data_IF_548556926918
#
_entry.id   IF_548556926918
#
_cell.length_a   1.000
_cell.length_b   1.000
_cell.length_c   1.000
_cell.angle_alpha   90.00
_cell.angle_beta   90.00
_cell.angle_gamma   90.00
#
_symmetry.space_group_name_H-M   'P 1'
#
loop_
_entity.id
_entity.type
_entity.pdbx_description
1 polymer ?
#
# COMPACT_ATOMS: atom_id res chain seq x y z
N UNK A 1 -0.69 -14.58 7.32
CA UNK A 1 -1.38 -13.55 8.36
C UNK A 1 -2.93 -13.79 7.44
N UNK A 2 -3.44 -13.03 8.77
CA UNK A 2 -5.28 -13.34 9.06
C UNK A 2 -5.70 -12.10 8.85
N UNK A 3 -6.67 -11.68 7.87
CA UNK A 3 -7.45 -10.46 7.85
C UNK A 3 -7.68 -9.64 9.63
N UNK A 4 -7.65 -10.47 10.80
CA UNK A 4 -7.44 -10.07 11.90
C UNK A 4 -5.96 -9.33 11.99
N UNK A 5 -4.97 -9.72 11.96
CA UNK A 5 -4.31 -9.33 12.38
C UNK A 5 -3.78 -7.81 11.35
N UNK A 6 -4.13 -8.23 10.12
CA UNK A 6 -4.27 -6.34 9.82
C UNK A 6 -4.81 -5.58 10.29
N UNK A 7 -6.39 -5.95 10.81
CA UNK A 7 -6.81 -4.94 11.39
C UNK A 7 -6.52 -4.62 12.32
N UNK A 8 -5.93 -5.53 13.68
CA UNK A 8 -5.92 -5.30 15.00
C UNK A 8 -4.57 -4.53 14.87
N UNK A 9 -3.59 -4.46 14.17
CA UNK A 9 -2.43 -3.59 14.46
C UNK A 9 -2.00 -2.33 13.04
N UNK A 10 -3.30 -2.10 12.37
CA UNK A 10 -3.51 -0.53 11.93
C UNK A 10 -4.70 -0.06 12.19
N UNK A 11 -6.27 -0.46 11.59
CA UNK A 11 -7.39 0.42 12.42
C UNK A 11 -7.30 0.28 13.78
N UNK A 12 -7.39 -0.40 14.23
CA UNK A 12 -7.72 -1.00 15.62
C UNK A 12 -6.60 -0.34 16.55
N UNK A 13 -5.26 0.22 16.19
CA UNK A 13 -3.86 0.70 16.76
C UNK A 13 -3.90 2.50 16.48
N UNK A 14 -4.93 3.12 15.76
CA UNK A 14 -5.04 4.27 15.27
C UNK A 14 -5.48 5.63 16.02
N UNK A 15 -4.90 6.73 16.52
CA UNK A 15 -5.49 7.45 17.32
C UNK A 15 -7.06 7.77 16.63
N UNK A 16 -7.53 8.87 16.94
CA UNK A 16 -8.98 9.38 16.72
C UNK A 16 -8.54 10.01 15.60
N UNK A 17 -7.13 11.05 15.19
CA UNK A 17 -7.10 12.00 14.72
C UNK A 17 -6.56 11.33 13.27
N UNK A 18 -5.99 10.06 13.43
CA UNK A 18 -5.39 9.10 12.10
C UNK A 18 -6.36 8.46 11.52
N UNK A 19 -7.31 7.95 12.15
CA UNK A 19 -8.82 7.35 12.02
C UNK A 19 -9.69 8.19 11.20
N UNK A 20 -9.70 9.10 11.52
CA UNK A 20 -10.43 10.16 10.85
C UNK A 20 -9.99 10.60 9.20
N UNK A 21 -8.96 10.85 8.50
CA UNK A 21 -8.12 10.54 7.92
C UNK A 21 -8.05 9.53 6.94
N UNK A 22 -7.88 8.65 7.78
CA UNK A 22 -7.64 7.32 6.99
C UNK A 22 -9.15 7.03 6.39
N UNK A 23 -10.52 7.13 7.39
CA UNK A 23 -11.70 6.98 6.95
C UNK A 23 -12.08 7.94 5.81
N UNK A 24 -11.47 9.24 5.27
CA UNK A 24 -11.67 10.01 4.16
C UNK A 24 -10.78 9.37 2.75
N UNK A 25 -9.63 8.74 3.24
CA UNK A 25 -8.78 7.92 2.11
C UNK A 25 -9.98 6.78 1.57
N UNK A 26 -9.95 5.88 2.67
CA UNK A 26 -10.49 4.15 2.94
C UNK A 26 -12.19 4.55 1.92
N UNK A 27 -13.05 5.46 2.10
CA UNK A 27 -14.18 5.91 1.27
C UNK A 27 -14.24 5.71 -0.37
N UNK A 28 -12.72 6.04 -1.09
CA UNK A 28 -12.73 5.64 -2.30
C UNK A 28 -12.26 3.62 -2.43
N UNK A 29 -12.38 3.11 -1.74
CA UNK A 29 -12.57 1.60 -1.64
C UNK A 29 -13.37 0.90 -1.19
N UNK A 30 -14.19 1.25 0.26
CA UNK A 30 -15.27 0.75 0.68
C UNK A 30 -16.47 1.96 1.03
N UNK A 31 -17.49 1.84 0.66
CA UNK A 31 -18.53 2.37 1.14
C UNK A 31 -18.70 2.56 2.59
N UNK A 32 -18.61 3.57 3.24
CA UNK A 32 -18.72 3.73 4.44
C UNK A 32 -20.19 4.86 4.78
N UNK A 33 -20.47 5.39 4.00
CA UNK A 33 -21.38 6.37 3.56
C UNK A 33 -23.01 6.03 4.15
N UNK A 34 -23.39 4.67 4.52
CA UNK A 34 -24.37 4.27 5.31
C UNK A 34 -24.32 4.43 6.78
N UNK A 35 -23.17 4.24 7.45
CA UNK A 35 -23.25 4.83 8.95
C UNK A 35 -23.76 6.16 9.38
N UNK A 36 -24.47 6.15 10.06
CA UNK A 36 -24.86 7.52 10.99
C UNK A 36 -23.30 8.20 12.21
N UNK A 37 -23.49 7.15 12.48
CA UNK A 37 -22.07 7.02 13.25
C UNK A 37 -20.71 6.29 13.35
N UNK A 38 -19.85 6.13 12.52
CA UNK A 38 -18.76 4.87 12.77
C UNK A 38 -17.95 5.23 13.87
N UNK A 39 -18.41 4.14 14.67
CA UNK A 39 -17.59 3.87 15.85
C UNK A 39 -16.12 3.02 15.24
N UNK A 40 -15.12 3.04 16.30
CA UNK A 40 -13.92 2.30 16.18
C UNK A 40 -14.19 0.69 15.55
N UNK A 41 -14.93 0.55 16.32
CA UNK A 41 -15.80 -1.20 16.15
C UNK A 41 -16.72 -1.52 15.43
N UNK A 42 -17.18 -0.66 14.82
CA UNK A 42 -18.16 -0.59 13.67
C UNK A 42 -17.44 -0.53 12.31
N UNK A 43 -16.59 0.30 12.51
CA UNK A 43 -15.44 0.03 11.24
C UNK A 43 -14.95 -1.56 10.91
N UNK A 44 -14.31 -1.76 12.48
CA UNK A 44 -13.62 -3.07 11.84
C UNK A 44 -14.52 -3.97 11.23
N UNK A 45 -15.58 -3.85 12.14
CA UNK A 45 -16.52 -4.82 11.73
C UNK A 45 -16.73 -4.97 9.97
N UNK A 46 -17.16 -3.45 9.36
CA UNK A 46 -17.09 -3.64 7.61
C UNK A 46 -15.65 -3.62 6.97
N UNK A 47 -14.56 -3.96 7.80
CA UNK A 47 -13.31 -3.90 7.58
C UNK A 47 -12.68 -5.66 7.20
N UNK A 48 -13.58 -6.16 8.21
CA UNK A 48 -13.81 -7.64 8.36
C UNK A 48 -15.06 -8.37 7.04
N UNK A 49 -15.61 -8.03 7.27
CA UNK A 49 -16.87 -7.70 6.44
C UNK A 49 -16.45 -7.83 4.83
N UNK A 50 -16.04 -6.65 4.57
CA UNK A 50 -15.09 -6.22 3.48
C UNK A 50 -14.42 -7.10 2.91
N UNK A 51 -13.32 -7.55 3.47
CA UNK A 51 -12.11 -8.88 3.20
C UNK A 51 -12.93 -9.96 3.22
N UNK A 52 -14.35 -10.80 4.34
CA UNK A 52 -14.62 -11.92 3.58
C UNK A 52 -15.51 -11.72 2.25
N UNK A 53 -16.08 -10.79 1.43
CA UNK A 53 -16.73 -11.01 0.51
C UNK A 53 -15.67 -11.23 -0.16
N UNK A 54 -14.13 -10.39 -0.21
CA UNK A 54 -13.22 -10.46 -1.47
C UNK A 54 -12.86 -11.29 -1.84
N UNK A 55 -12.50 -12.55 -0.37
CA UNK A 55 -12.16 -14.29 -0.12
C UNK A 55 -13.38 -14.41 -0.72
N UNK A 56 -14.57 -14.60 -0.54
CA UNK A 56 -15.84 -15.29 -1.50
C UNK A 56 -15.68 -15.32 -2.70
N UNK A 57 -15.96 -13.71 -2.92
CA UNK A 57 -15.71 -13.69 -4.79
C UNK A 57 -14.89 -14.10 -5.58
N UNK A 58 -13.61 -13.49 -4.83
CA UNK A 58 -12.42 -14.26 -5.65
C UNK A 58 -12.26 -15.46 -5.11
N UNK A 59 -12.53 -16.21 -4.49
CA UNK A 59 -12.32 -17.42 -4.37
C UNK A 59 -10.95 -18.26 -3.49
N UNK A 60 -10.35 -16.81 -3.13
CA UNK A 60 -8.90 -16.91 -2.40
C UNK A 60 -9.40 -16.68 -1.07
N UNK A 61 -8.12 -17.39 0.22
CA UNK A 61 -7.92 -16.34 0.94
C UNK A 61 -7.26 -15.01 1.13
N UNK A 62 -6.86 -14.59 2.49
CA UNK A 62 -6.30 -13.31 2.34
C UNK A 62 -4.80 -13.49 2.30
N UNK A 63 -4.05 -14.42 2.82
CA UNK A 63 -2.53 -14.80 2.29
C UNK A 63 -2.22 -14.37 0.88
N UNK A 64 -3.15 -15.13 0.11
CA UNK A 64 -3.01 -15.57 -1.52
C UNK A 64 -3.18 -13.40 -1.64
N UNK A 65 -4.24 -12.91 -1.28
CA UNK A 65 -4.55 -11.30 -1.17
C UNK A 65 -2.68 -10.76 -1.29
N UNK A 66 -2.50 -10.96 -0.22
CA UNK A 66 -1.01 -10.37 0.09
C UNK A 66 -0.28 -10.94 -0.42
N UNK A 67 -0.03 -11.56 -1.30
CA UNK A 67 0.87 -12.07 -2.16
C UNK A 67 1.04 -11.36 -3.53
N UNK A 68 -0.77 -11.38 -3.93
CA UNK A 68 -1.21 -10.56 -4.87
C UNK A 68 -0.43 -8.93 -4.33
N UNK A 69 -0.23 -8.42 -3.39
CA UNK A 69 -0.06 -7.11 -2.71
C UNK A 69 1.16 -6.92 -2.93
N UNK A 70 2.12 -7.73 -2.75
CA UNK A 70 3.42 -7.94 -3.05
C UNK A 70 4.07 -7.89 -4.53
N UNK A 71 3.19 -8.66 -5.45
CA UNK A 71 3.61 -9.04 -7.12
C UNK A 71 2.90 -7.67 -7.48
N UNK A 72 1.77 -6.79 -7.23
CA UNK A 72 1.46 -5.84 -8.09
C UNK A 72 2.57 -4.46 -7.27
N UNK A 73 3.16 -4.28 -6.22
CA UNK A 73 4.06 -3.24 -5.77
C UNK A 73 5.47 -2.89 -6.50
N UNK A 74 5.50 -4.45 -6.71
CA UNK A 74 6.91 -4.98 -7.11
C UNK A 74 6.60 -4.72 -8.88
N UNK A 75 5.53 -4.44 -9.97
CA UNK A 75 5.20 -4.13 -10.94
C UNK A 75 5.89 -3.12 -11.05
N UNK A 76 5.86 -2.28 -10.43
CA UNK A 76 5.79 -0.78 -10.49
C UNK A 76 7.54 -0.69 -10.52
N UNK A 77 8.01 -1.16 -9.40
CA UNK A 77 9.32 -0.36 -9.03
C UNK A 77 10.51 -1.32 -9.67
N UNK A 78 10.25 -3.02 -10.20
CA UNK A 78 11.63 -3.81 -10.49
C UNK A 78 12.21 -3.20 -11.35
N UNK A 79 11.10 -2.80 -12.51
CA UNK A 79 12.05 -2.52 -13.78
C UNK A 79 13.33 -0.88 -13.79
N UNK A 80 13.03 -0.18 -12.28
CA UNK A 80 13.42 1.19 -12.18
C UNK A 80 14.58 0.57 -11.37
N UNK A 81 15.24 -0.46 -10.45
CA UNK A 81 15.91 -0.50 -9.72
C UNK A 81 17.63 -0.48 -10.63
N UNK A 82 18.22 0.11 -10.45
CA UNK A 82 19.54 -0.15 -11.05
C UNK A 82 20.12 -1.00 -10.94
N UNK A 83 20.36 -2.32 -12.09
CA UNK A 83 20.99 -3.49 -11.82
C UNK A 83 22.71 -2.89 -12.43
N UNK A 84 23.50 -3.03 -11.21
CA UNK A 84 25.83 -2.20 -11.11
C UNK A 84 25.96 -3.73 -10.92
N UNK A 85 27.18 -3.48 -10.98
CA UNK A 85 28.06 -4.09 -10.02
C UNK A 85 29.89 -3.04 -9.81
N UNK A 86 29.78 -2.80 -8.03
CA UNK A 86 29.15 -3.67 -7.14
C UNK A 86 27.56 -3.15 -6.71
N UNK A 87 27.11 -3.96 -6.48
CA UNK A 87 25.49 -3.78 -6.30
C UNK A 87 25.30 -2.66 -5.51
N UNK A 88 24.37 -1.61 -5.94
CA UNK A 88 23.79 -0.09 -5.56
C UNK A 88 23.39 -0.41 -4.17
N UNK A 89 22.69 1.01 -3.29
CA UNK A 89 22.33 0.82 -2.02
C UNK A 89 20.65 0.45 -2.24
N UNK A 90 20.27 0.77 -3.47
CA UNK A 90 18.62 0.51 -3.83
C UNK A 90 18.42 -0.65 -4.00
N UNK A 91 19.84 -1.34 -5.08
CA UNK A 91 19.62 -2.65 -5.31
C UNK A 91 19.34 -3.54 -3.95
N UNK A 92 20.22 -3.52 -2.73
CA UNK A 92 20.62 -4.47 -1.53
C UNK A 92 19.25 -4.20 -1.00
N UNK A 93 18.16 -3.07 -0.84
CA UNK A 93 17.10 -3.15 -0.07
C UNK A 93 16.10 -3.59 -1.01
N UNK A 94 16.15 -3.31 -2.16
CA UNK A 94 15.14 -3.52 -3.08
C UNK A 94 14.99 -5.52 -3.27
N UNK A 95 16.70 -6.51 -3.33
CA UNK A 95 16.21 -7.45 -2.86
C UNK A 95 16.44 -8.13 -1.29
N UNK A 96 16.24 -7.15 -0.18
CA UNK A 96 15.30 -7.39 0.57
C UNK A 96 13.96 -7.48 0.53
N UNK A 97 13.45 -6.61 0.11
CA UNK A 97 11.78 -6.94 0.04
C UNK A 97 11.91 -8.06 -0.71
N UNK A 98 12.24 -8.07 -1.61
CA UNK A 98 11.90 -9.62 -2.72
C UNK A 98 12.17 -10.90 -1.66
N UNK A 99 12.96 -10.77 -0.93
CA UNK A 99 13.57 -11.78 -0.17
C UNK A 99 12.22 -11.98 0.63
N UNK A 100 11.62 -11.00 1.10
CA UNK A 100 9.98 -10.85 1.95
C UNK A 100 9.29 -11.37 1.43
N UNK A 101 9.31 -11.12 0.41
CA UNK A 101 7.58 -11.78 -0.91
C UNK A 101 7.34 -12.88 -0.97
N UNK A 102 8.94 -13.70 -1.28
CA UNK A 102 9.29 -15.07 -1.28
C UNK A 102 9.05 -15.93 -0.13
N UNK A 103 8.82 -15.34 1.24
CA UNK A 103 8.82 -16.15 2.27
C UNK A 103 7.14 -17.40 2.14
N UNK A 104 7.88 -18.51 2.88
CA UNK A 104 6.33 -19.57 2.87
C UNK A 104 5.29 -18.67 4.20
N UNK A 105 5.82 -18.30 5.08
CA UNK A 105 5.31 -17.49 5.81
C UNK A 105 5.56 -16.65 5.97
N UNK A 106 4.30 -15.30 6.04
CA UNK A 106 4.23 -13.72 6.39
C UNK A 106 3.92 -13.44 7.57
N UNK A 107 4.37 -12.52 8.34
CA UNK A 107 3.40 -11.82 9.47
C UNK A 107 3.55 -10.31 9.45
N UNK A 108 2.58 -9.89 9.95
CA UNK A 108 2.66 -8.15 9.63
C UNK A 108 3.82 -7.56 9.55
N UNK A 109 4.46 -7.83 10.28
CA UNK A 109 5.90 -6.67 10.35
C UNK A 109 6.68 -7.03 9.33
N UNK A 110 6.97 -7.92 8.50
CA UNK A 110 7.22 -8.30 7.28
C UNK A 110 6.67 -7.88 6.26
N UNK A 111 5.17 -7.46 6.30
CA UNK A 111 4.61 -6.48 5.26
C UNK A 111 4.78 -5.15 5.57
N UNK A 112 4.85 -4.96 6.30
CA UNK A 112 5.12 -3.23 7.16
C UNK A 112 7.14 -3.41 6.82
N UNK A 113 7.77 -3.72 6.82
CA UNK A 113 9.55 -3.80 6.35
C UNK A 113 9.21 -3.58 4.70
N UNK A 114 8.58 -4.46 3.93
CA UNK A 114 8.31 -4.74 2.46
C UNK A 114 7.64 -3.24 2.33
N UNK A 115 6.40 -2.59 2.65
CA UNK A 115 6.09 -1.86 2.01
C UNK A 115 6.68 -0.66 2.32
N UNK A 116 7.26 -0.25 3.66
CA UNK A 116 8.26 0.70 3.81
C UNK A 116 9.40 0.84 3.04
N UNK A 117 9.80 0.25 2.64
CA UNK A 117 11.35 -0.53 1.44
C UNK A 117 10.84 0.27 0.55
N UNK A 118 9.76 -0.46 -0.22
CA UNK A 118 8.97 -0.23 -1.91
C UNK A 118 8.49 1.26 -1.91
N UNK A 119 8.10 1.68 -0.95
CA UNK A 119 7.28 2.64 -1.01
C UNK A 119 8.36 4.05 -0.71
N UNK A 120 9.38 4.12 0.32
CA UNK A 120 10.75 5.00 0.16
C UNK A 120 11.31 4.81 -1.62
N UNK A 121 11.30 3.62 -2.46
CA UNK A 121 12.08 3.56 -3.47
C UNK A 121 10.78 4.02 -4.19
N UNK A 122 9.38 4.17 -4.05
CA UNK A 122 8.65 4.65 -5.32
C UNK A 122 8.51 6.18 -4.72
N UNK A 123 9.02 6.89 -3.33
CA UNK A 123 9.28 8.17 -3.21
C UNK A 123 10.25 8.85 -4.18
N UNK A 124 11.29 7.79 -3.89
CA UNK A 124 12.79 8.46 -4.88
C UNK A 124 11.97 8.85 -6.54
N UNK A 125 11.71 7.56 -6.51
CA UNK A 125 11.38 7.47 -8.35
C UNK A 125 10.35 9.12 -8.39
N UNK A 126 9.05 9.24 -8.12
CA UNK A 126 8.10 10.19 -7.88
C UNK A 126 8.54 11.68 -7.95
N UNK A 127 9.65 11.85 -6.70
CA UNK A 127 9.77 12.93 -6.32
C UNK A 127 11.08 13.46 -7.12
N UNK A 128 12.13 13.03 -7.64
CA UNK A 128 13.06 12.76 -8.42
C UNK A 128 13.06 12.97 -9.75
N UNK A 129 11.75 12.24 -10.49
CA UNK A 129 11.54 12.16 -11.57
C UNK A 129 12.36 10.92 -12.47
N UNK A 130 12.92 10.09 -11.53
CA UNK A 130 13.62 9.33 -12.22
C UNK A 130 13.27 7.96 -12.44
N UNK A 131 13.74 7.26 -13.54
CA UNK A 131 13.58 6.16 -14.73
C UNK A 131 14.54 5.17 -13.74
N UNK A 132 15.85 5.32 -13.26
CA UNK A 132 16.52 4.41 -12.81
C UNK A 132 16.99 4.91 -11.43
N UNK A 133 16.53 3.55 -10.33
CA UNK A 133 17.34 4.48 -8.80
C UNK A 133 18.36 3.17 -8.12
N UNK A 134 19.26 3.89 -7.93
CA UNK A 134 20.55 3.76 -7.42
C UNK A 134 20.83 3.67 -5.90
N UNK A 135 20.44 4.74 -5.67
CA UNK A 135 19.98 5.58 -3.75
C UNK A 135 18.84 6.27 -4.08
N UNK A 136 18.36 5.81 -2.50
CA UNK A 136 16.89 6.34 -1.84
C UNK A 136 17.46 6.59 -0.28
N UNK A 137 16.28 7.47 -0.11
CA UNK A 137 15.96 7.67 1.78
C UNK A 137 15.25 6.47 2.14
N UNK A 138 15.65 5.76 3.27
CA UNK A 138 15.01 4.48 3.80
C UNK A 138 14.55 5.45 5.06
N UNK A 139 14.15 6.77 5.25
CA UNK A 139 13.72 7.48 6.30
C UNK A 139 11.90 6.98 6.36
N UNK A 140 11.39 6.96 7.49
CA UNK A 140 9.72 7.42 7.71
C UNK A 140 9.22 8.34 7.25
N UNK A 141 9.93 9.54 7.60
CA UNK A 141 9.98 10.71 7.45
C UNK A 141 9.99 11.48 5.51
N UNK A 142 10.64 10.32 5.30
CA UNK A 142 10.57 10.41 3.48
C UNK A 142 9.50 10.38 2.94
N UNK A 143 8.53 9.68 3.31
CA UNK A 143 6.79 9.23 3.03
C UNK A 143 6.29 10.47 3.20
N UNK A 144 5.33 10.65 1.88
CA UNK A 144 4.48 11.77 1.89
C UNK A 144 3.06 10.88 1.16
N UNK A 145 2.31 10.38 2.20
CA UNK A 145 0.59 9.86 1.96
C UNK A 145 0.32 10.56 0.99
N UNK A 146 0.12 11.31 0.77
CA UNK A 146 -0.88 12.22 -0.38
C UNK A 146 -0.24 11.72 -1.92
N UNK A 147 1.28 12.56 -1.66
CA UNK A 147 2.09 12.56 -2.73
C UNK A 147 1.84 11.05 -3.31
N UNK A 148 2.08 9.66 -2.56
CA UNK A 148 2.50 8.36 -2.95
C UNK A 148 0.24 7.94 -3.44
N UNK A 149 -0.27 8.14 -2.32
CA UNK A 149 -1.72 7.60 -3.10
C UNK A 149 -2.24 8.22 -4.56
N UNK A 150 -1.85 9.97 -4.44
CA UNK A 150 -2.70 9.99 -5.54
C UNK A 150 -1.60 9.52 -6.80
N UNK A 151 -0.31 9.69 -6.88
CA UNK A 151 0.50 9.17 -8.25
C UNK A 151 0.36 7.34 -8.39
N UNK A 152 0.26 6.59 -7.21
CA UNK A 152 0.05 5.54 -7.52
C UNK A 152 -1.10 4.85 -7.85
N UNK A 153 -2.46 5.39 -8.06
CA UNK A 153 -3.68 5.46 -8.84
C UNK A 153 -3.37 5.79 -10.08
N UNK A 154 -2.32 6.95 -10.75
CA UNK A 154 -2.15 7.01 -12.03
C UNK A 154 -1.01 6.16 -12.74
N UNK A 155 -0.66 5.55 -11.82
CA UNK A 155 0.40 4.86 -12.02
C UNK A 155 0.47 3.91 -13.45
N UNK A 156 1.33 3.90 -14.22
CA UNK A 156 1.23 3.04 -15.67
C UNK A 156 2.89 2.09 -16.02
N UNK A 157 2.45 0.70 -15.79
CA UNK A 157 3.68 0.29 -16.02
C UNK A 157 4.20 -0.23 -17.14
N UNK A 158 5.35 -0.48 -17.72
CA UNK A 158 5.30 -0.84 -19.34
C UNK A 158 4.91 -2.19 -19.23
N UNK A 159 4.49 -2.22 -20.69
CA UNK A 159 3.68 -4.00 -21.28
C UNK A 159 4.69 -4.47 -22.00
N UNK A 160 5.60 -5.47 -21.52
CA UNK A 160 6.38 -6.06 -22.07
C UNK A 160 5.89 -6.28 -23.37
N UNK A 161 6.93 -6.31 -24.36
CA UNK A 161 7.05 -6.70 -26.03
C UNK A 161 6.35 -5.62 -26.04
N UNK A 162 5.85 -4.31 -26.27
CA UNK A 162 4.92 -3.12 -26.45
C UNK A 162 5.79 -1.71 -26.32
N UNK A 163 6.07 -0.60 -27.57
CA UNK A 163 6.47 0.58 -26.81
C UNK A 163 5.02 1.13 -26.40
N UNK A 164 4.46 0.88 -25.08
CA UNK A 164 3.30 1.20 -24.55
C UNK A 164 3.12 0.80 -23.12
N UNK A 165 2.53 1.96 -22.28
CA UNK A 165 2.12 1.84 -20.94
C UNK A 165 1.05 1.24 -20.39
N UNK A 166 0.45 0.71 -19.33
CA UNK A 166 -0.57 0.54 -19.55
C UNK A 166 -0.86 1.10 -17.30
N UNK A 167 -2.36 0.81 -17.36
CA UNK A 167 -2.26 1.19 -15.75
C UNK A 167 -2.12 0.19 -15.06
N UNK A 168 -1.57 0.51 -14.09
CA UNK A 168 -1.13 -0.60 -12.90
C UNK A 168 -2.53 -0.98 -12.52
N UNK A 169 -3.29 -0.45 -12.18
CA UNK A 169 -4.55 -0.81 -11.19
C UNK A 169 -5.97 -0.63 -11.87
N UNK A 170 -6.73 -1.39 -11.58
CA UNK A 170 -8.21 -1.06 -12.55
C UNK A 170 -9.30 -1.25 -10.82
N UNK A 171 -9.05 0.27 -10.36
CA UNK A 171 -10.25 -0.02 -9.01
C UNK A 171 -12.20 0.53 -9.51
N UNK A 172 -12.61 -0.20 -10.76
CA UNK A 172 -13.63 -0.15 -11.36
C UNK A 172 -14.58 -1.10 -10.00
N UNK A 173 -13.86 -2.27 -9.68
CA UNK A 173 -14.06 -3.49 -9.00
C UNK A 173 -14.06 -3.03 -7.43
N UNK A 174 -15.13 -2.57 -6.48
CA UNK A 174 -14.26 -2.60 -5.41
C UNK A 174 -13.94 -3.62 -4.61
N UNK A 175 -14.84 -4.79 -4.83
CA UNK A 175 -14.08 -6.54 -4.38
C UNK A 175 -13.21 -7.03 -5.02
N UNK A 176 -12.54 -6.74 -6.02
CA UNK A 176 -11.21 -6.74 -6.76
C UNK A 176 -9.69 -6.83 -6.37
N UNK A 177 -9.02 -7.07 -6.75
CA UNK A 177 -7.43 -7.55 -6.67
C UNK A 177 -7.18 -5.63 -6.15
N UNK A 178 -7.12 -5.49 -7.27
CA UNK A 178 -5.67 -3.99 -7.34
C UNK A 178 -6.77 -3.01 -6.28
N UNK A 179 -8.29 -2.83 -6.16
CA UNK A 179 -9.06 -1.54 -4.82
C UNK A 179 -8.82 -2.28 -3.48
N UNK A 180 -8.52 -3.71 -3.59
CA UNK A 180 -7.97 -4.35 -2.30
C UNK A 180 -6.42 -3.78 -1.87
N UNK A 181 -5.47 -4.16 -3.01
CA UNK A 181 -4.25 -3.71 -2.71
C UNK A 181 -3.63 -2.48 -2.04
N UNK A 182 -4.86 -1.71 -2.95
CA UNK A 182 -4.87 0.38 -2.79
C UNK A 182 -5.64 0.71 -0.99
N UNK A 183 -6.52 -0.60 -0.50
CA UNK A 183 -6.85 -0.35 0.26
C UNK A 183 -5.78 -0.54 1.83
N UNK A 184 -5.34 -2.42 1.07
CA UNK A 184 -4.13 -2.59 1.94
C UNK A 184 -3.03 -1.30 2.60
N UNK A 185 -2.58 -0.74 1.34
CA UNK A 185 -1.31 0.24 1.38
C UNK A 185 -1.88 1.46 1.57
N UNK A 186 -2.91 1.76 1.77
CA UNK A 186 -3.76 2.75 2.54
C UNK A 186 -3.66 2.64 4.02
N UNK A 187 -3.70 1.84 4.68
CA UNK A 187 -3.60 1.37 5.92
C UNK A 187 -2.03 1.03 6.35
N UNK A 188 -1.48 0.34 5.66
CA UNK A 188 0.17 0.40 6.10
C UNK A 188 0.62 1.63 5.61
N UNK A 189 0.28 2.37 5.27
CA UNK A 189 1.10 3.99 5.04
C UNK A 189 0.31 4.83 6.12
N UNK A 190 -0.41 4.75 6.98
CA UNK A 190 -0.73 5.15 7.90
C UNK A 190 -0.09 4.56 8.89
N UNK A 191 0.24 3.50 8.68
CA UNK A 191 0.58 2.42 10.07
C UNK A 191 2.11 3.23 10.07
N UNK A 192 2.85 3.45 8.86
CA UNK A 192 3.76 3.77 8.83
C UNK A 192 4.18 5.14 9.09
N UNK A 193 3.09 5.92 8.92
CA UNK A 193 3.59 7.67 8.82
C UNK A 193 3.62 8.08 9.98
N UNK A 194 2.64 7.35 11.38
CA UNK A 194 1.92 7.78 12.42
C UNK A 194 1.05 9.24 12.38
N UNK A 195 1.32 9.53 13.17
CA UNK A 195 -0.07 11.01 13.98
C UNK A 195 0.44 11.62 13.15
N UNK A 196 1.93 12.24 12.34
CA UNK A 196 1.98 13.70 12.23
C UNK A 196 1.73 14.27 11.40
N UNK A 197 1.20 13.63 10.33
CA UNK A 197 0.48 14.32 8.78
C UNK A 197 -0.95 15.07 8.66
N UNK A 198 -1.45 13.68 9.74
CA UNK A 198 -3.27 14.44 9.70
C UNK A 198 -3.16 15.77 9.78
N UNK A 199 -3.19 16.52 10.86
CA UNK A 199 -3.15 17.69 11.25
C UNK A 199 -2.98 19.00 9.76
N UNK A 200 -2.59 18.40 8.80
CA UNK A 200 -2.30 19.66 8.08
C UNK A 200 -3.90 18.94 6.57
N UNK A 201 -4.33 18.44 6.66
CA UNK A 201 -5.93 18.12 5.83
C UNK A 201 -6.77 19.00 6.13
N UNK A 202 -7.00 19.16 7.75
CA UNK A 202 -7.56 19.76 8.22
C UNK A 202 -8.14 21.31 8.33
N UNK A 203 -6.95 21.99 7.36
CA UNK A 203 -7.09 23.54 7.17
C UNK A 203 -7.97 23.51 5.82
N UNK A 204 -8.98 23.64 5.93
CA UNK A 204 -9.90 24.41 4.69
C UNK A 204 -11.42 24.11 5.21
N UNK A 205 -12.18 24.77 5.60
CA UNK A 205 -13.50 25.34 5.82
C UNK A 205 -13.78 26.58 4.64
#
# INVERSE_FOLDING_TARGET
>A
MEVRELIENTWLEFDDVTRDCVLLDLNNFIEFKSMKEPSREGIAEKLYDHFEKVELKNKVNFNKLIKWYFKKINEILEYRIEDAEPKTHAQKYYERAISISKSKQVFFQDIVDYTRIMMTLYMEAIKNQTESISDFNLSKDWLDLDLILTNIREETIPLEGLNRRIHCFDTTDLYGYDSNILLILTLLLYKLNGEYKCQLKNVQF
#
